data_IF_827742743315
#
_entry.id   IF_827742743315
#
_cell.length_a   1.000
_cell.length_b   1.000
_cell.length_c   1.000
_cell.angle_alpha   90.00
_cell.angle_beta   90.00
_cell.angle_gamma   90.00
#
_symmetry.space_group_name_H-M   'P 1'
#
loop_
_entity.id
_entity.type
_entity.pdbx_description
1 polymer ?
#
# COMPACT_ATOMS: atom_id res chain seq x y z
N UNK A 1 -3.39 1.81 17.95
CA UNK A 1 -2.13 1.01 17.29
C UNK A 1 -1.65 1.77 16.85
N UNK A 2 -0.27 1.41 17.16
CA UNK A 2 1.12 1.82 16.77
C UNK A 2 1.25 2.03 15.34
N UNK A 3 0.72 0.81 14.46
CA UNK A 3 0.86 1.31 12.99
C UNK A 3 0.55 2.02 12.35
N UNK A 4 -0.57 3.21 12.48
CA UNK A 4 -0.67 4.33 11.56
C UNK A 4 0.70 5.26 11.97
N UNK A 5 1.24 5.73 13.32
CA UNK A 5 2.49 6.34 13.76
C UNK A 5 3.56 5.67 13.12
N UNK A 6 3.68 4.45 13.23
CA UNK A 6 4.86 3.97 12.24
C UNK A 6 5.01 4.27 10.82
N UNK A 7 4.00 4.20 10.10
CA UNK A 7 3.65 4.70 8.67
C UNK A 7 3.63 5.92 8.60
N UNK A 8 2.96 7.05 9.38
CA UNK A 8 3.16 8.28 9.40
C UNK A 8 4.95 8.47 9.20
N UNK A 9 5.94 8.42 10.29
CA UNK A 9 7.55 8.24 10.62
C UNK A 9 7.80 8.12 9.18
N UNK A 10 7.32 6.96 8.48
CA UNK A 10 8.01 6.16 7.29
C UNK A 10 8.64 7.13 6.46
N UNK A 11 7.29 7.55 6.04
CA UNK A 11 6.19 8.69 4.92
C UNK A 11 7.14 10.14 5.09
N UNK A 12 7.32 10.87 6.57
CA UNK A 12 8.16 11.52 6.78
C UNK A 12 9.39 11.48 6.40
N UNK A 13 10.17 10.09 6.41
CA UNK A 13 11.45 9.74 6.14
C UNK A 13 11.52 9.42 4.75
N UNK A 14 10.72 9.62 3.77
CA UNK A 14 10.62 9.56 2.30
C UNK A 14 10.96 10.92 1.78
N UNK A 15 11.14 10.55 0.02
CA UNK A 15 11.28 11.74 -0.12
C UNK A 15 10.33 12.68 -0.51
N UNK A 16 10.32 13.98 -0.43
CA UNK A 16 9.06 15.15 -0.44
C UNK A 16 7.69 14.44 -1.58
N UNK A 17 8.53 14.34 -2.54
CA UNK A 17 7.53 14.08 -4.07
C UNK A 17 6.58 12.91 -3.65
N UNK A 18 7.23 11.75 -2.85
CA UNK A 18 6.59 10.52 -2.04
C UNK A 18 5.59 10.47 -1.50
N UNK A 19 5.36 11.41 -0.56
CA UNK A 19 4.89 11.69 0.91
C UNK A 19 3.29 12.22 -0.02
N UNK A 20 3.08 12.72 -0.18
CA UNK A 20 1.70 12.91 -1.03
C UNK A 20 1.04 11.98 -1.87
N UNK A 21 1.72 10.77 -1.97
CA UNK A 21 1.42 9.39 -3.54
C UNK A 21 1.39 8.44 -2.19
N UNK A 22 1.57 8.25 -0.88
CA UNK A 22 1.29 7.09 -0.32
C UNK A 22 -0.29 6.88 0.29
N UNK A 23 -0.61 5.47 0.18
CA UNK A 23 -1.65 5.59 0.78
C UNK A 23 -2.40 6.71 1.95
N UNK A 24 -3.36 7.14 2.08
CA UNK A 24 -4.24 7.67 2.83
C UNK A 24 -5.12 7.02 3.90
N UNK A 25 -3.98 6.02 5.05
CA UNK A 25 -4.30 5.15 5.79
C UNK A 25 -5.66 5.66 6.91
N UNK A 26 -5.35 6.74 7.08
CA UNK A 26 -6.11 7.47 8.19
C UNK A 26 -7.76 7.77 7.30
N UNK A 27 -7.43 8.06 6.26
CA UNK A 27 -9.10 7.98 5.78
C UNK A 27 -9.82 6.59 5.29
N UNK A 28 -8.93 5.90 4.96
CA UNK A 28 -8.90 4.81 4.38
C UNK A 28 -9.84 3.44 5.64
N UNK A 29 -9.09 3.79 7.60
CA UNK A 29 -9.39 3.66 8.39
C UNK A 29 -11.20 4.00 8.99
N UNK A 30 -11.07 5.27 8.66
CA UNK A 30 -12.51 6.22 8.80
C UNK A 30 -13.85 5.21 7.78
N UNK A 31 -13.29 4.90 6.71
CA UNK A 31 -14.36 4.29 5.81
C UNK A 31 -14.53 2.88 5.99
N UNK A 32 -13.55 2.35 6.78
CA UNK A 32 -13.69 1.43 7.06
C UNK A 32 -14.49 1.09 8.26
N UNK A 33 -14.37 1.96 9.53
CA UNK A 33 -15.36 1.82 10.25
C UNK A 33 -16.74 1.70 10.13
N UNK A 34 -16.70 2.85 9.15
CA UNK A 34 -18.47 2.72 9.34
C UNK A 34 -19.09 1.40 8.28
N UNK A 35 -18.68 0.53 7.95
CA UNK A 35 -19.13 -0.83 7.12
C UNK A 35 -19.01 -1.83 8.76
N UNK A 36 -18.17 -1.53 9.12
CA UNK A 36 -18.31 -2.19 10.38
C UNK A 36 -19.62 -1.95 11.03
N UNK A 37 -20.59 -3.05 11.37
CA UNK A 37 -22.06 -3.08 12.09
C UNK A 37 -21.66 -2.76 13.58
N UNK A 38 -22.05 -1.73 13.69
CA UNK A 38 -22.10 -1.22 15.26
C UNK A 38 -22.13 -2.44 16.59
N UNK A 39 -21.13 -3.43 16.33
CA UNK A 39 -21.14 -4.31 17.64
C UNK A 39 -20.56 -4.02 19.06
N UNK A 40 -19.93 -2.80 18.42
CA UNK A 40 -19.53 -2.16 20.01
C UNK A 40 -20.66 -1.06 20.57
N UNK A 41 -21.42 -1.38 20.38
CA UNK A 41 -22.15 -0.39 21.88
C UNK A 41 -22.20 -1.28 22.89
N UNK A 42 -20.79 -1.49 23.33
CA UNK A 42 -20.38 -2.03 25.11
C UNK A 42 -20.01 -0.50 25.82
N UNK A 43 -21.37 -0.14 26.32
CA UNK A 43 -20.84 0.48 27.41
C UNK A 43 -19.62 0.69 28.08
N UNK A 44 -19.09 1.39 28.12
CA UNK A 44 -18.16 1.98 29.87
C UNK A 44 -18.69 1.09 31.17
N UNK A 45 -18.49 0.09 31.53
CA UNK A 45 -18.64 -0.17 33.04
C UNK A 45 -16.87 -0.63 34.02
N UNK A 46 -16.42 -0.12 34.12
CA UNK A 46 -15.61 0.28 35.09
C UNK A 46 -16.00 -1.28 36.31
N UNK A 47 -15.74 -2.20 36.17
CA UNK A 47 -15.77 -2.84 37.62
C UNK A 47 -14.51 -3.69 36.97
N UNK A 48 -13.54 -3.73 38.76
CA UNK A 48 -12.40 -5.15 38.61
C UNK A 48 -13.03 -6.03 38.91
N UNK A 49 -12.22 -7.23 38.89
CA UNK A 49 -12.37 -8.55 39.45
C UNK A 49 -11.94 -9.64 38.68
N UNK A 50 -10.78 -10.28 38.74
CA UNK A 50 -10.43 -11.62 38.72
C UNK A 50 -11.09 -12.73 38.01
N UNK A 51 -10.51 -13.55 37.29
CA UNK A 51 -10.74 -14.65 36.99
C UNK A 51 -10.54 -15.07 35.48
N UNK A 52 -9.72 -15.84 35.15
CA UNK A 52 -9.60 -16.70 33.85
C UNK A 52 -10.43 -17.92 34.25
N UNK A 53 -11.08 -18.55 33.18
CA UNK A 53 -10.38 -19.59 32.81
C UNK A 53 -10.53 -20.03 31.09
N UNK A 54 -9.53 -20.20 30.34
CA UNK A 54 -9.68 -21.56 29.32
C UNK A 54 -10.97 -21.98 28.70
N UNK A 55 -11.56 -21.64 27.86
CA UNK A 55 -12.23 -22.96 26.96
C UNK A 55 -11.45 -23.02 25.61
N UNK A 56 -11.17 -23.88 25.12
CA UNK A 56 -10.87 -24.48 23.59
C UNK A 56 -12.08 -24.72 23.20
N UNK A 57 -12.27 -24.30 21.53
CA UNK A 57 -13.39 -24.79 20.97
C UNK A 57 -13.17 -25.72 20.71
N UNK A 58 -13.67 -27.08 20.57
CA UNK A 58 -13.41 -28.20 19.75
C UNK A 58 -14.37 -28.31 18.92
N UNK A 59 -13.44 -28.77 17.19
CA UNK A 59 -14.12 -29.36 16.54
C UNK A 59 -15.06 -30.64 16.63
N UNK A 60 -15.98 -30.05 16.33
CA UNK A 60 -17.09 -30.51 15.60
C UNK A 60 -17.65 -31.07 14.15
N UNK A 61 -17.43 -31.68 13.35
CA UNK A 61 -17.99 -32.32 11.88
C UNK A 61 -19.01 -32.31 12.06
N UNK A 62 -19.96 -31.67 11.35
CA UNK A 62 -21.51 -32.25 10.66
C UNK A 62 -21.98 -31.84 9.83
N UNK A 63 -21.75 -32.80 8.78
CA UNK A 63 -22.78 -32.55 7.58
C UNK A 63 -24.04 -33.22 7.76
N UNK A 64 -24.60 -32.21 6.91
CA UNK A 64 -25.92 -32.00 6.86
C UNK A 64 -26.04 -30.71 5.16
N UNK A 65 -26.58 -31.45 4.74
CA UNK A 65 -27.25 -30.46 3.38
C UNK A 65 -28.18 -29.37 3.69
N UNK A 66 -28.35 -28.41 3.26
CA UNK A 66 -29.58 -27.38 2.89
C UNK A 66 -29.04 -26.44 1.96
N UNK A 67 -29.90 -25.82 0.78
CA UNK A 67 -29.44 -25.34 0.01
C UNK A 67 -29.68 -23.48 0.81
N UNK A 68 -28.38 -23.33 0.64
CA UNK A 68 -28.05 -21.83 0.91
C UNK A 68 -28.17 -21.15 -0.22
N UNK A 69 -29.57 -20.78 -0.36
CA UNK A 69 -29.30 -18.89 -1.24
C UNK A 69 -28.08 -18.39 -1.07
N UNK A 70 -27.41 -18.06 -2.37
CA UNK A 70 -26.21 -17.28 -2.88
C UNK A 70 -27.13 -16.04 -2.39
N UNK A 71 -27.19 -15.15 -1.73
CA UNK A 71 -27.72 -13.92 -0.92
C UNK A 71 -26.38 -13.34 -2.06
N UNK A 72 -26.40 -13.10 -3.43
CA UNK A 72 -25.31 -12.07 -4.34
C UNK A 72 -25.78 -10.95 -2.80
N UNK A 73 -24.45 -10.69 -2.44
CA UNK A 73 -24.79 -9.71 -1.45
C UNK A 73 -24.66 -8.17 -2.13
N UNK A 74 -25.32 -7.90 -1.95
CA UNK A 74 -25.96 -6.29 -2.51
C UNK A 74 -24.61 -5.59 -1.41
N UNK A 75 -23.64 -5.35 -2.39
CA UNK A 75 -22.79 -4.27 -1.35
C UNK A 75 -23.37 -2.49 -0.73
N UNK A 76 -23.29 -2.80 0.62
CA UNK A 76 -23.74 -1.44 0.99
C UNK A 76 -22.80 -0.10 0.49
N UNK A 77 -23.74 0.98 0.62
CA UNK A 77 -22.91 2.36 0.17
C UNK A 77 -21.80 2.37 0.79
N UNK A 78 -21.66 2.58 2.01
CA UNK A 78 -20.30 2.75 2.86
C UNK A 78 -19.41 1.21 1.96
N UNK A 79 -19.36 0.25 1.98
CA UNK A 79 -18.82 -0.88 1.17
C UNK A 79 -17.89 0.07 -0.27
N UNK A 80 -19.21 0.25 -0.79
CA UNK A 80 -18.61 0.59 -2.41
C UNK A 80 -18.04 1.94 -2.44
N UNK A 81 -18.06 3.26 -1.59
CA UNK A 81 -17.78 4.43 -1.18
C UNK A 81 -15.89 3.86 -0.64
N UNK A 82 -15.97 2.91 -0.02
CA UNK A 82 -14.81 2.32 0.60
C UNK A 82 -13.73 1.80 -0.73
N UNK A 83 -14.69 0.96 -1.25
CA UNK A 83 -13.62 0.47 -2.83
C UNK A 83 -13.23 1.37 -3.83
N UNK A 84 -13.94 2.44 -3.92
CA UNK A 84 -13.78 3.79 -4.83
C UNK A 84 -12.34 4.00 -4.65
N UNK A 85 -12.89 4.98 -2.90
CA UNK A 85 -11.32 5.75 -2.51
C UNK A 85 -10.26 4.44 -2.47
N UNK A 86 -10.22 3.20 -2.04
CA UNK A 86 -8.87 2.63 -2.21
C UNK A 86 -8.56 2.39 -3.84
N UNK A 87 -9.34 2.09 -4.85
CA UNK A 87 -8.70 2.17 -6.26
C UNK A 87 -8.28 3.27 -6.65
N UNK A 88 -8.58 4.83 -5.85
CA UNK A 88 -8.54 5.65 -6.25
C UNK A 88 -6.58 6.11 -5.73
N UNK A 89 -6.51 6.11 -4.28
CA UNK A 89 -5.56 5.99 -3.92
C UNK A 89 -4.67 5.16 -4.34
N UNK A 90 -4.73 3.37 -4.86
CA UNK A 90 -3.83 2.56 -5.73
C UNK A 90 -3.62 3.17 -6.78
N UNK A 91 -4.33 3.95 -7.59
CA UNK A 91 -4.33 4.33 -8.91
C UNK A 91 -3.07 5.13 -8.91
N UNK A 92 -3.27 6.48 -7.78
CA UNK A 92 -2.45 7.08 -7.46
C UNK A 92 -1.04 7.28 -7.44
N UNK A 93 -0.91 5.75 -6.05
CA UNK A 93 0.44 5.49 -6.07
C UNK A 93 0.82 5.25 -7.39
N UNK A 94 0.50 3.99 -7.96
CA UNK A 94 0.59 3.32 -9.27
C UNK A 94 1.18 4.23 -10.10
N UNK A 95 0.34 5.16 -10.65
CA UNK A 95 0.63 6.08 -11.23
C UNK A 95 2.16 7.24 -11.52
N UNK A 96 2.05 7.22 -10.18
CA UNK A 96 3.16 8.14 -9.65
C UNK A 96 4.83 7.05 -9.70
N UNK A 97 4.67 6.04 -9.17
CA UNK A 97 5.37 5.06 -9.39
C UNK A 97 6.05 4.58 -10.39
N UNK A 98 4.74 4.21 -11.48
CA UNK A 98 5.42 4.20 -13.26
C UNK A 98 6.09 5.43 -13.45
N UNK A 99 5.99 6.51 -13.69
CA UNK A 99 6.43 7.89 -14.14
C UNK A 99 7.93 8.01 -13.56
N UNK A 100 7.89 7.85 -12.03
CA UNK A 100 9.12 7.67 -11.39
C UNK A 100 9.96 6.41 -11.82
N UNK A 101 9.99 5.41 -12.24
CA UNK A 101 10.33 4.41 -12.86
C UNK A 101 11.03 4.36 -14.14
N UNK A 102 10.06 4.95 -14.81
CA UNK A 102 10.47 5.43 -16.51
C UNK A 102 11.79 6.55 -16.27
N UNK A 103 11.53 7.63 -15.30
CA UNK A 103 12.53 8.63 -15.02
C UNK A 103 13.74 8.33 -14.65
N UNK A 104 13.20 7.49 -13.99
CA UNK A 104 14.91 6.31 -13.35
C UNK A 104 16.01 5.63 -14.11
N UNK A 105 15.09 4.94 -15.10
CA UNK A 105 15.76 4.14 -16.20
C UNK A 105 15.82 5.31 -17.31
N UNK A 106 15.71 6.28 -17.92
CA UNK A 106 15.75 6.98 -18.66
C UNK A 106 17.46 7.49 -17.99
N UNK A 107 17.31 8.10 -16.96
CA UNK A 107 18.33 8.58 -16.39
C UNK A 107 19.62 7.50 -16.27
N UNK A 108 19.53 6.27 -15.87
CA UNK A 108 20.45 5.47 -15.68
C UNK A 108 21.00 5.19 -17.09
N UNK A 109 20.22 4.85 -18.23
CA UNK A 109 20.55 4.77 -19.35
C UNK A 109 21.19 5.71 -20.20
N UNK A 110 21.06 7.32 -19.87
CA UNK A 110 22.00 8.49 -19.95
C UNK A 110 23.31 8.93 -19.15
N UNK A 111 23.41 8.06 -17.86
CA UNK A 111 24.36 7.98 -17.51
C UNK A 111 25.12 6.90 -18.21
N UNK A 112 24.79 5.94 -18.12
CA UNK A 112 25.70 4.51 -18.86
C UNK A 112 26.07 5.08 -20.30
N UNK A 113 25.19 5.69 -21.38
CA UNK A 113 25.85 6.23 -21.95
C UNK A 113 26.78 7.28 -22.50
N UNK A 114 26.83 8.37 -21.75
CA UNK A 114 27.44 9.30 -21.41
C UNK A 114 28.75 8.86 -20.28
N UNK A 115 28.70 7.93 -19.62
CA UNK A 115 30.08 7.29 -19.47
C UNK A 115 30.75 6.48 -20.72
N UNK A 116 30.00 5.62 -21.73
CA UNK A 116 30.88 5.04 -22.97
C UNK A 116 31.23 5.90 -23.53
N UNK A 117 30.98 7.85 -23.74
CA UNK A 117 31.15 8.36 -24.77
C UNK A 117 32.57 8.99 -24.14
N UNK A 118 32.73 9.14 -22.68
CA UNK A 118 33.81 9.81 -22.18
C UNK A 118 35.19 8.34 -22.29
N UNK A 119 34.93 7.34 -22.65
CA UNK A 119 35.56 6.18 -22.15
C UNK A 119 36.28 5.93 -23.71
N UNK A 120 35.03 6.39 -24.78
CA UNK A 120 35.67 6.13 -26.24
C UNK A 120 36.58 7.68 -26.95
N UNK A 121 36.23 8.88 -26.52
CA UNK A 121 37.17 10.00 -26.64
C UNK A 121 38.45 9.91 -26.93
N UNK A 122 39.06 9.50 -25.90
CA UNK A 122 40.87 9.55 -25.55
C UNK A 122 41.09 8.95 -26.63
N UNK A 123 40.75 7.55 -27.00
CA UNK A 123 41.77 6.54 -27.79
C UNK A 123 41.17 7.17 -29.44
N UNK A 124 39.72 8.11 -29.39
CA UNK A 124 40.18 8.35 -30.81
C UNK A 124 40.87 9.71 -31.19
N UNK A 125 40.82 10.53 -30.30
CA UNK A 125 41.49 11.86 -30.26
C UNK A 125 42.98 11.96 -30.39
N UNK A 126 43.69 10.50 -30.02
CA UNK A 126 44.73 10.14 -30.17
C UNK A 126 45.08 8.98 -31.57
N UNK A 127 44.39 8.57 -31.81
CA UNK A 127 44.38 8.39 -33.43
C UNK A 127 44.41 9.55 -34.80
N UNK A 128 43.44 10.98 -34.07
CA UNK A 128 43.38 11.71 -35.42
C UNK A 128 44.64 12.64 -35.19
N UNK A 129 45.75 11.93 -34.11
CA UNK A 129 46.89 13.16 -33.96
C UNK A 129 48.24 12.38 -34.40
N UNK A 130 47.94 11.31 -34.50
CA UNK A 130 48.90 9.93 -35.11
C UNK A 130 49.03 10.09 -36.80
N UNK A 131 47.68 10.50 -37.22
CA UNK A 131 47.78 10.21 -39.16
C UNK A 131 47.98 11.87 -39.67
N UNK A 132 48.35 12.51 -38.95
CA UNK A 132 49.13 14.39 -39.52
C UNK A 132 50.29 13.79 -39.64
#
# INVERSE_FOLDING_TARGET
MKFGKSLSNQIEGTLPEWRDKFLSYKELKKRLKLIEPNNSSSSTTKNNGDSRPLKKPRLAAAEGGGGGDCKEGIMTKEEIDFIKLLEDELEKFNSFFVEKEEEYIIRLKVFLFGSQFLFLDPVWFLRKKLNC
#
